data_IF_587560723522
#
_entry.id   IF_587560723522
#
_cell.length_a   1.000
_cell.length_b   1.000
_cell.length_c   1.000
_cell.angle_alpha   90.00
_cell.angle_beta   90.00
_cell.angle_gamma   90.00
#
_symmetry.space_group_name_H-M   'P 1'
#
loop_
_entity.id
_entity.type
_entity.pdbx_description
1 polymer ?
#
# COMPACT_ATOMS: atom_id res chain seq x y z
N UNK A 1 -0.03 8.50 33.12
CA UNK A 1 0.59 7.36 31.73
C UNK A 1 0.07 8.00 30.85
N UNK A 2 0.11 8.32 29.77
CA UNK A 2 -0.49 8.35 28.55
C UNK A 2 -0.31 6.91 27.90
N UNK A 3 -0.65 6.44 27.53
CA UNK A 3 -1.16 5.01 26.65
C UNK A 3 -0.49 5.21 24.90
N UNK A 4 0.32 6.01 24.53
CA UNK A 4 0.60 6.50 23.33
C UNK A 4 0.07 4.80 22.46
N UNK A 5 -0.73 5.22 21.85
CA UNK A 5 -1.16 3.93 20.90
C UNK A 5 -0.48 4.36 19.88
N UNK A 6 0.22 3.55 19.67
CA UNK A 6 1.37 3.22 18.37
C UNK A 6 0.20 2.50 16.81
N UNK A 7 -1.02 2.66 16.91
CA UNK A 7 -1.68 1.57 16.05
C UNK A 7 -1.87 3.01 15.12
N UNK A 8 -2.14 3.66 14.67
CA UNK A 8 -2.18 5.17 13.86
C UNK A 8 -0.86 4.77 12.94
N UNK A 9 0.40 4.47 13.82
CA UNK A 9 1.72 4.42 12.67
C UNK A 9 1.83 3.77 11.82
N UNK A 10 1.30 2.35 12.08
CA UNK A 10 0.84 1.23 11.54
C UNK A 10 0.67 1.30 9.92
N UNK A 11 -0.89 2.35 10.22
CA UNK A 11 -2.12 2.48 9.27
C UNK A 11 -1.15 2.61 7.57
N UNK A 12 -0.41 3.21 7.33
CA UNK A 12 0.59 3.84 5.89
C UNK A 12 1.39 3.11 5.54
N UNK A 13 1.83 2.16 6.37
CA UNK A 13 3.34 1.61 5.93
C UNK A 13 2.68 -0.31 5.89
N UNK A 14 3.40 -0.42 4.72
CA UNK A 14 3.11 -2.20 4.62
C UNK A 14 4.68 -2.66 4.34
N UNK A 15 4.64 -4.10 5.12
CA UNK A 15 6.32 -4.58 5.04
C UNK A 15 6.82 -3.78 6.01
N UNK A 16 7.14 -2.56 6.76
CA UNK A 16 8.03 -2.86 7.40
C UNK A 16 7.33 -3.13 9.23
N UNK A 17 8.41 -4.20 9.54
CA UNK A 17 7.99 -4.88 10.40
C UNK A 17 9.09 -4.38 11.94
N UNK A 18 9.78 -3.18 11.70
CA UNK A 18 11.08 -2.84 12.75
C UNK A 18 10.42 -1.18 12.51
N UNK A 19 10.51 -0.71 13.76
CA UNK A 19 9.74 0.43 14.85
C UNK A 19 10.54 1.89 13.80
N UNK A 20 11.62 1.26 13.85
CA UNK A 20 12.66 3.14 13.55
C UNK A 20 12.09 3.26 12.46
N UNK A 21 11.98 3.12 10.86
CA UNK A 21 11.40 3.02 9.82
C UNK A 21 10.10 3.96 9.35
N UNK A 22 9.34 3.49 10.51
CA UNK A 22 7.71 3.82 11.22
C UNK A 22 7.40 5.14 11.26
N UNK A 23 9.17 5.69 12.17
CA UNK A 23 8.81 6.81 13.04
C UNK A 23 8.94 7.98 12.07
N UNK A 24 9.94 8.10 11.32
CA UNK A 24 10.20 9.09 10.25
C UNK A 24 9.14 9.19 9.31
N UNK A 25 8.16 8.35 9.19
CA UNK A 25 7.07 8.74 7.98
C UNK A 25 6.23 9.59 8.51
N UNK A 26 5.75 9.34 10.27
CA UNK A 26 4.15 9.03 10.94
C UNK A 26 4.31 10.93 11.32
N UNK A 27 5.64 11.08 11.48
CA UNK A 27 5.50 12.63 11.29
C UNK A 27 4.82 13.50 10.48
N UNK A 28 4.95 12.97 8.90
CA UNK A 28 4.55 13.59 7.83
C UNK A 28 3.40 13.87 7.95
N UNK A 29 2.38 13.06 8.41
CA UNK A 29 0.91 12.81 7.80
C UNK A 29 0.29 13.42 8.57
N UNK A 30 -0.42 14.31 8.58
CA UNK A 30 -1.85 15.13 8.97
C UNK A 30 -2.84 15.07 7.65
N UNK A 31 -3.09 13.31 7.97
CA UNK A 31 -4.67 13.05 7.21
C UNK A 31 -5.86 13.07 7.78
N UNK A 32 -6.87 13.21 7.12
CA UNK A 32 -8.36 13.19 7.09
C UNK A 32 -8.48 11.27 7.38
N UNK A 33 -9.59 10.78 7.70
CA UNK A 33 -9.64 10.02 7.56
C UNK A 33 -10.75 8.90 6.55
N UNK A 34 -10.26 9.52 5.24
CA UNK A 34 -11.01 10.02 4.09
C UNK A 34 -9.87 9.31 2.98
N UNK A 35 -10.09 8.19 2.06
CA UNK A 35 -11.07 6.98 1.81
C UNK A 35 -10.82 6.01 3.09
N UNK A 36 -12.13 5.41 3.69
CA UNK A 36 -11.51 4.37 4.83
C UNK A 36 -10.81 3.20 4.11
N UNK A 37 -10.18 2.56 4.52
CA UNK A 37 -9.20 1.47 3.99
C UNK A 37 -8.43 0.24 5.00
N UNK A 38 -7.91 -0.42 4.66
CA UNK A 38 -7.53 -1.49 5.54
C UNK A 38 -6.15 -2.16 5.01
N UNK A 39 -5.10 -2.45 5.35
CA UNK A 39 -4.08 -3.34 5.22
C UNK A 39 -4.35 -4.66 5.84
N UNK A 40 -4.14 -5.41 4.97
CA UNK A 40 -4.25 -6.83 5.46
C UNK A 40 -3.40 -7.58 5.21
N UNK A 41 -2.68 -8.53 6.55
CA UNK A 41 -1.76 -9.52 6.09
C UNK A 41 -2.31 -10.87 5.81
N UNK A 42 -2.48 -11.27 4.57
CA UNK A 42 -3.34 -12.58 3.67
C UNK A 42 -2.16 -13.99 4.08
N UNK A 43 -0.66 -13.64 4.40
CA UNK A 43 -0.20 -14.64 4.41
C UNK A 43 1.40 -14.10 5.38
N UNK A 44 2.21 -14.81 5.30
CA UNK A 44 3.73 -14.70 5.87
C UNK A 44 4.18 -13.66 5.27
N UNK A 45 4.10 -13.36 3.49
CA UNK A 45 4.23 -12.73 2.53
C UNK A 45 3.70 -12.27 1.72
N UNK A 46 2.13 -12.09 2.12
CA UNK A 46 1.15 -11.66 1.70
C UNK A 46 0.34 -10.54 2.47
N UNK A 47 0.08 -9.40 1.44
CA UNK A 47 -0.69 -8.39 2.28
C UNK A 47 -1.58 -8.14 0.77
N UNK A 48 -3.06 -7.12 1.63
CA UNK A 48 -3.83 -7.01 0.90
C UNK A 48 -4.13 -5.61 1.29
N UNK A 49 -3.96 -4.57 0.19
CA UNK A 49 -5.11 -3.00 0.59
C UNK A 49 -6.43 -2.93 0.48
N UNK A 50 -7.51 -2.78 0.95
CA UNK A 50 -8.64 -2.64 0.62
C UNK A 50 -9.12 -1.00 1.05
N UNK A 51 -9.45 -0.55 0.10
CA UNK A 51 -9.97 0.86 -0.04
C UNK A 51 -11.05 0.92 -0.20
N UNK A 52 -12.51 1.74 0.87
CA UNK A 52 -13.71 1.53 0.77
C UNK A 52 -13.80 3.17 -0.29
N UNK A 53 -14.22 2.84 -1.83
CA UNK A 53 -14.39 3.97 -2.91
C UNK A 53 -15.91 3.57 -3.62
N UNK A 54 -16.80 3.49 -2.70
CA UNK A 54 -18.46 3.45 -2.47
C UNK A 54 -18.92 4.44 -3.52
N UNK A 55 -19.56 4.53 -4.79
CA UNK A 55 -19.75 5.83 -5.55
C UNK A 55 -18.57 5.91 -6.63
N UNK A 56 -17.22 5.27 -6.69
CA UNK A 56 -16.57 5.33 -7.59
C UNK A 56 -16.91 4.75 -8.84
N UNK A 57 -16.77 5.11 -10.21
CA UNK A 57 -16.50 4.08 -11.37
C UNK A 57 -14.95 3.37 -11.41
N UNK A 58 -14.81 2.71 -11.85
CA UNK A 58 -13.22 2.26 -12.14
C UNK A 58 -12.52 3.04 -12.99
N UNK A 59 -12.69 3.80 -13.76
CA UNK A 59 -11.85 4.72 -14.56
C UNK A 59 -11.93 6.03 -13.76
N UNK A 60 -12.90 6.09 -12.49
CA UNK A 60 -12.11 7.34 -11.56
C UNK A 60 -10.92 6.92 -10.56
N UNK A 61 -10.70 5.88 -10.58
CA UNK A 61 -9.66 5.25 -9.84
C UNK A 61 -7.65 5.07 -10.53
N UNK A 62 -7.14 5.30 -10.07
CA UNK A 62 -5.75 5.73 -10.45
C UNK A 62 -4.49 5.05 -9.60
N UNK A 63 -3.89 4.01 -9.72
CA UNK A 63 -3.28 3.70 -8.68
C UNK A 63 -1.34 3.56 -9.28
N UNK A 64 -0.64 4.51 -8.87
CA UNK A 64 0.53 4.67 -9.25
C UNK A 64 1.53 4.23 -8.31
N UNK A 65 2.58 3.62 -8.67
CA UNK A 65 3.82 3.37 -7.82
C UNK A 65 4.99 3.67 -8.18
N UNK A 66 5.80 4.94 -7.61
CA UNK A 66 6.83 5.65 -7.61
C UNK A 66 7.38 5.37 -6.21
N UNK A 67 9.08 5.12 -6.54
CA UNK A 67 9.93 5.60 -5.36
C UNK A 67 9.44 4.41 -4.38
N UNK A 68 8.79 3.40 -4.37
CA UNK A 68 8.40 2.68 -3.10
C UNK A 68 7.00 3.21 -2.42
N UNK A 69 6.36 4.46 -3.31
CA UNK A 69 4.94 4.66 -2.82
C UNK A 69 3.99 4.83 -3.53
N UNK A 70 3.42 4.12 -3.07
CA UNK A 70 1.88 3.61 -3.79
C UNK A 70 0.93 4.89 -3.25
N UNK A 71 0.66 5.24 -4.83
CA UNK A 71 0.01 6.37 -4.73
C UNK A 71 -1.69 5.97 -4.94
N UNK A 72 -2.81 6.19 -4.51
CA UNK A 72 -4.33 5.95 -4.79
C UNK A 72 -4.85 6.88 -5.08
N UNK A 73 -5.40 7.37 -6.31
CA UNK A 73 -6.18 8.48 -6.38
C UNK A 73 -7.45 8.28 -6.81
N UNK A 74 -8.53 8.90 -6.18
CA UNK A 74 -9.78 9.32 -6.92
C UNK A 74 -10.12 10.38 -7.16
N UNK A 75 -10.62 10.75 -8.42
CA UNK A 75 -10.97 11.87 -9.38
C UNK A 75 -12.39 11.73 -9.55
N UNK A 76 -13.43 11.83 -8.60
CA UNK A 76 -14.94 11.54 -9.39
C UNK A 76 -14.92 12.64 -10.92
N UNK A 77 -15.67 12.25 -11.29
CA UNK A 77 -16.35 12.73 -12.78
C UNK A 77 -17.25 13.67 -12.31
N UNK A 78 -17.23 14.85 -12.95
CA UNK A 78 -17.87 16.29 -12.41
C UNK A 78 -19.27 15.58 -11.69
N UNK A 79 -19.32 16.29 -10.71
CA UNK A 79 -20.69 16.31 -9.61
C UNK A 79 -21.61 16.64 -10.85
N UNK A 80 -22.69 15.87 -11.24
CA UNK A 80 -24.33 16.21 -11.71
C UNK A 80 -24.91 16.96 -10.30
N UNK A 81 -24.52 17.80 -9.77
CA UNK A 81 -25.49 18.65 -9.16
C UNK A 81 -26.47 19.07 -9.54
N UNK A 82 -27.28 18.06 -9.32
CA UNK A 82 -28.16 17.51 -9.22
C UNK A 82 -29.78 18.46 -8.15
N UNK A 83 -29.43 19.70 -8.49
CA UNK A 83 -29.74 20.98 -7.54
C UNK A 83 -31.18 21.01 -7.39
N UNK A 84 -31.82 19.34 -7.05
CA UNK A 84 -33.06 18.92 -7.15
C UNK A 84 -33.21 17.96 -5.78
N UNK A 85 -31.89 17.62 -5.16
CA UNK A 85 -31.60 16.46 -4.22
C UNK A 85 -31.26 17.85 -3.07
N UNK A 86 -32.55 17.34 -1.77
CA UNK A 86 -31.79 17.88 -0.77
C UNK A 86 -31.31 16.31 0.43
N UNK A 87 -30.32 16.33 0.60
CA UNK A 87 -29.74 15.54 1.48
C UNK A 87 -30.71 15.70 3.47
N UNK A 88 -31.20 14.62 3.71
CA UNK A 88 -31.38 15.15 5.02
C UNK A 88 -30.00 14.36 5.89
N UNK A 89 -29.26 13.60 5.49
CA UNK A 89 -28.01 13.11 6.00
C UNK A 89 -27.18 12.75 4.48
N UNK A 90 -26.16 12.73 4.76
CA UNK A 90 -24.49 12.89 3.94
C UNK A 90 -23.77 12.30 5.08
N UNK A 91 -23.93 10.55 4.66
CA UNK A 91 -22.37 10.08 5.10
C UNK A 91 -21.56 9.22 4.20
N UNK A 92 -22.33 9.30 2.65
CA UNK A 92 -21.33 8.79 1.64
C UNK A 92 -20.62 10.01 1.18
N UNK A 93 -19.30 10.23 1.07
CA UNK A 93 -18.81 11.26 0.88
C UNK A 93 -17.96 10.81 -0.56
N UNK A 94 -18.44 11.38 -2.03
CA UNK A 94 -17.78 10.98 -3.21
C UNK A 94 -16.92 12.37 -3.48
N UNK A 95 -15.97 12.49 -3.14
CA UNK A 95 -15.07 13.26 -3.17
C UNK A 95 -13.16 13.13 -3.76
N UNK A 96 -12.91 13.93 -4.01
CA UNK A 96 -11.24 13.55 -4.47
C UNK A 96 -9.99 13.15 -3.54
N UNK A 97 -9.72 12.34 -4.24
CA UNK A 97 -8.57 11.72 -2.89
C UNK A 97 -7.15 11.12 -3.62
N UNK A 98 -6.28 11.50 -1.94
CA UNK A 98 -5.36 11.01 -2.34
C UNK A 98 -4.68 9.84 -1.30
N UNK A 99 -4.58 8.86 -1.48
CA UNK A 99 -3.75 8.00 -0.49
C UNK A 99 -2.74 7.32 -1.02
N UNK A 100 -1.39 7.79 -0.10
CA UNK A 100 -0.26 7.50 -0.18
C UNK A 100 0.55 6.73 0.73
N UNK A 101 0.81 5.34 0.39
CA UNK A 101 1.16 4.25 1.05
C UNK A 101 2.56 4.19 0.60
N UNK A 102 3.72 4.22 1.95
CA UNK A 102 5.02 3.63 1.49
C UNK A 102 5.08 2.23 1.82
N UNK A 103 5.61 1.31 0.93
CA UNK A 103 6.30 -0.04 0.77
C UNK A 103 7.63 -0.02 1.24
N UNK A 104 7.97 -1.40 1.88
CA UNK A 104 9.36 -1.79 2.01
C UNK A 104 10.07 -1.85 0.53
N UNK A 105 11.18 -2.26 0.21
CA UNK A 105 12.09 -2.27 -0.89
C UNK A 105 11.62 -3.53 -1.73
N UNK A 106 11.34 -4.33 -0.79
CA UNK A 106 10.79 -6.25 -1.11
C UNK A 106 8.97 -6.46 -1.72
N UNK A 107 8.32 -4.88 -1.34
CA UNK A 107 7.23 -5.66 -1.65
C UNK A 107 6.45 -5.32 -3.15
N UNK A 108 6.09 -6.07 -3.82
CA UNK A 108 5.79 -5.61 -5.17
C UNK A 108 4.17 -6.05 -5.17
N UNK A 109 3.75 -5.38 -5.55
CA UNK A 109 1.99 -5.02 -6.23
C UNK A 109 1.74 -6.10 -7.42
N UNK A 110 1.39 -6.79 -7.01
CA UNK A 110 0.47 -8.23 -7.93
C UNK A 110 -0.43 -8.12 -9.01
N UNK A 111 -1.57 -7.45 -7.52
CA UNK A 111 -2.97 -7.74 -8.67
C UNK A 111 -3.48 -6.54 -8.17
N UNK A 112 -4.61 -5.67 -9.10
CA UNK A 112 -5.00 -4.68 -8.03
C UNK A 112 -6.86 -5.11 -8.63
N UNK A 113 -7.84 -4.98 -7.94
CA UNK A 113 -9.56 -5.50 -8.17
C UNK A 113 -10.33 -4.59 -7.90
N UNK A 114 -11.38 -3.83 -9.04
CA UNK A 114 -12.38 -3.33 -8.26
C UNK A 114 -13.77 -4.04 -8.34
N UNK A 115 -13.99 -4.45 -7.14
CA UNK A 115 -15.59 -5.24 -7.20
C UNK A 115 -16.23 -4.68 -5.55
N UNK A 116 -17.70 -4.58 -5.67
CA UNK A 116 -18.11 -4.11 -4.59
C UNK A 116 -18.19 -2.51 -4.13
N UNK A 117 -17.44 -1.85 -4.69
CA UNK A 117 -17.43 -0.83 -4.43
C UNK A 117 -16.09 -0.47 -3.84
N UNK A 118 -15.39 -1.71 -3.40
CA UNK A 118 -14.12 -2.10 -3.29
C UNK A 118 -12.56 -2.05 -3.86
N UNK A 119 -11.84 -1.28 -3.96
CA UNK A 119 -10.27 -1.32 -4.46
C UNK A 119 -9.56 -2.41 -3.53
N UNK A 120 -9.41 -3.87 -3.84
CA UNK A 120 -8.40 -4.49 -3.57
C UNK A 120 -6.70 -4.37 -4.26
N UNK A 121 -5.68 -4.70 -3.71
CA UNK A 121 -4.46 -4.43 -4.19
C UNK A 121 -3.80 -5.45 -3.36
N UNK A 122 -3.26 -6.61 -3.96
CA UNK A 122 -2.32 -7.54 -3.40
C UNK A 122 -1.26 -7.38 -3.85
N UNK A 123 -0.31 -7.58 -2.74
CA UNK A 123 0.94 -7.38 -2.56
C UNK A 123 1.61 -8.19 -2.06
N UNK A 124 3.07 -8.92 -2.83
CA UNK A 124 3.67 -9.70 -2.14
C UNK A 124 5.22 -9.11 -1.76
N UNK A 125 5.81 -9.81 -0.69
CA UNK A 125 6.98 -9.74 -0.26
C UNK A 125 8.07 -10.56 -1.36
N UNK A 126 9.03 -10.22 -2.09
CA UNK A 126 9.45 -10.84 -2.59
C UNK A 126 10.99 -10.83 -1.84
N UNK A 127 11.77 -11.64 -1.51
CA UNK A 127 13.33 -11.59 -0.56
C UNK A 127 13.99 -12.61 -1.48
N UNK A 128 15.10 -11.47 -2.02
CA UNK A 128 15.78 -12.38 -2.81
C UNK A 128 16.88 -13.09 -2.25
N UNK A 129 16.82 -14.38 -3.10
CA UNK A 129 17.82 -15.30 -2.76
C UNK A 129 19.44 -14.82 -2.13
N UNK A 130 19.87 -13.52 -1.99
CA UNK A 130 21.18 -13.26 -2.05
C UNK A 130 20.61 -12.91 -0.38
N UNK A 131 19.57 -12.57 0.14
CA UNK A 131 19.33 -11.96 1.37
C UNK A 131 18.71 -13.71 2.35
N UNK A 132 18.75 -14.30 2.12
CA UNK A 132 17.94 -15.30 2.80
C UNK A 132 19.81 -16.11 3.63
N UNK A 133 19.22 -16.77 4.50
CA UNK A 133 20.04 -17.49 5.44
C UNK A 133 21.24 -18.72 4.76
N UNK A 134 22.23 -18.32 4.39
CA UNK A 134 23.01 -19.69 3.80
C UNK A 134 24.14 -20.02 4.70
N UNK A 135 24.29 -21.33 5.10
CA UNK A 135 25.54 -21.75 5.29
C UNK A 135 26.65 -21.55 4.61
N UNK A 136 27.63 -21.35 5.83
CA UNK A 136 29.20 -20.67 5.15
C UNK A 136 29.97 -22.19 5.34
N UNK A 137 30.43 -22.71 4.16
CA UNK A 137 31.41 -23.87 5.07
C UNK A 137 32.69 -23.22 5.41
N UNK A 138 33.55 -23.96 6.83
CA UNK A 138 34.47 -23.20 7.07
C UNK A 138 35.77 -23.99 5.92
N UNK A 139 36.68 -23.12 5.88
CA UNK A 139 37.61 -23.63 5.17
C UNK A 139 38.05 -23.45 3.87
N UNK A 140 36.78 -23.79 3.20
CA UNK A 140 36.72 -23.43 1.90
C UNK A 140 36.49 -22.32 0.86
N UNK A 141 36.89 -21.87 0.33
CA UNK A 141 36.79 -20.11 -0.68
C UNK A 141 35.30 -20.38 -1.38
N UNK A 142 34.56 -19.33 -0.92
CA UNK A 142 32.89 -19.35 -1.90
C UNK A 142 33.42 -18.76 -3.24
N UNK A 143 33.31 -19.31 -4.15
CA UNK A 143 33.15 -18.74 -5.52
C UNK A 143 31.96 -18.25 -6.01
N UNK A 144 32.12 -17.08 -6.27
CA UNK A 144 31.07 -16.24 -6.70
C UNK A 144 30.81 -16.62 -8.09
N UNK A 145 29.47 -17.65 -8.50
CA UNK A 145 29.25 -17.93 -9.45
C UNK A 145 28.79 -15.94 -10.29
N UNK A 146 29.60 -15.60 -10.85
CA UNK A 146 29.12 -14.49 -12.17
C UNK A 146 28.10 -15.22 -12.91
N UNK A 147 27.04 -14.69 -12.79
CA UNK A 147 26.03 -14.79 -13.96
C UNK A 147 26.78 -14.63 -14.91
N UNK A 148 27.07 -14.97 -16.06
CA UNK A 148 27.51 -15.01 -17.34
C UNK A 148 26.34 -14.72 -18.02
N UNK A 149 26.49 -13.00 -18.20
CA UNK A 149 25.39 -12.92 -19.02
C UNK A 149 25.14 -13.01 -20.42
N UNK A 150 24.60 -14.32 -21.03
CA UNK A 150 25.00 -14.33 -22.08
C UNK A 150 24.08 -13.53 -23.04
N UNK A 151 25.34 -12.61 -23.90
CA UNK A 151 25.09 -11.83 -24.66
C UNK A 151 24.65 -12.32 -26.08
N UNK A 152 23.45 -12.49 -26.68
CA UNK A 152 22.85 -13.92 -27.76
C UNK A 152 22.76 -12.08 -28.64
#
# INVERSE_FOLDING_TARGET
MSNVSLTPLFRRSIGFDRLNDLFDYAMQSDTPNYPPYNIEKTGDHHYRIVVATAGFAEEELMINLENQVLTILGKPAEERTDNTIEFLHKGIARRSFKLSLRLDEHIEVQHADYENGLLKIDLQRIIPEEKLPRQIPIGKRIERLESTTVDA
#
